data_IF_747815428609
#
_entry.id   IF_747815428609
#
_cell.length_a   1.000
_cell.length_b   1.000
_cell.length_c   1.000
_cell.angle_alpha   90.00
_cell.angle_beta   90.00
_cell.angle_gamma   90.00
#
_symmetry.space_group_name_H-M   'P 1'
#
loop_
_entity.id
_entity.type
_entity.pdbx_description
1 polymer ?
#
# COMPACT_ATOMS: atom_id res chain seq x y z
N UNK A 1 17.88 -0.15 -2.63
CA UNK A 1 18.85 -0.67 -1.63
C UNK A 1 18.54 -1.17 -0.53
N UNK A 2 18.22 -3.01 -0.54
CA UNK A 2 17.07 -3.61 -0.21
C UNK A 2 18.15 -4.47 1.20
N UNK A 3 16.94 -4.51 1.84
CA UNK A 3 17.09 -4.23 3.42
C UNK A 3 16.98 -5.82 4.19
N UNK A 4 18.19 -6.09 5.17
CA UNK A 4 18.06 -6.94 6.02
C UNK A 4 18.31 -7.04 7.19
N UNK A 5 17.85 -7.27 8.39
CA UNK A 5 17.80 -7.68 9.50
C UNK A 5 17.96 -9.05 10.21
N UNK A 6 18.08 -8.95 12.07
CA UNK A 6 17.47 -10.47 12.30
C UNK A 6 16.54 -10.38 13.04
N UNK A 7 16.06 -11.45 13.73
CA UNK A 7 14.71 -11.60 14.25
C UNK A 7 14.53 -12.86 14.70
N UNK A 8 15.14 -12.67 16.30
CA UNK A 8 14.31 -13.68 16.84
C UNK A 8 13.19 -13.11 17.89
N UNK A 9 11.82 -13.53 18.36
CA UNK A 9 10.79 -13.54 18.38
C UNK A 9 10.67 -13.17 20.28
N UNK A 10 11.15 -11.63 20.22
CA UNK A 10 11.02 -11.20 21.45
C UNK A 10 10.11 -9.62 21.29
N UNK A 11 8.86 -9.76 21.74
CA UNK A 11 8.03 -8.16 21.15
C UNK A 11 8.51 -7.50 22.62
N UNK A 12 9.23 -6.00 22.56
CA UNK A 12 9.01 -5.29 23.19
C UNK A 12 8.76 -4.28 23.41
N UNK A 13 7.56 -3.55 23.78
CA UNK A 13 6.23 -2.32 23.37
C UNK A 13 6.81 -1.17 24.18
N UNK A 14 7.59 -1.07 24.13
CA UNK A 14 8.11 0.40 24.95
C UNK A 14 9.28 1.00 23.55
N UNK A 15 8.51 1.52 22.58
CA UNK A 15 9.11 2.88 21.78
C UNK A 15 8.78 4.07 21.60
N UNK A 16 9.79 4.89 22.24
CA UNK A 16 9.48 6.10 22.90
C UNK A 16 10.50 6.68 21.72
N UNK A 17 10.83 7.37 20.64
CA UNK A 17 11.49 7.98 19.60
C UNK A 17 10.39 9.00 19.25
N UNK A 18 11.30 10.57 18.72
CA UNK A 18 10.84 11.36 18.08
C UNK A 18 10.19 10.89 16.33
N UNK A 19 9.27 11.47 15.92
CA UNK A 19 8.48 10.47 14.58
C UNK A 19 9.59 11.03 13.59
N UNK A 20 10.35 12.13 14.07
CA UNK A 20 11.32 12.50 12.56
C UNK A 20 12.79 11.44 12.17
N UNK A 21 12.53 10.70 13.04
CA UNK A 21 13.60 9.07 12.58
C UNK A 21 12.86 8.60 11.34
N UNK A 22 11.72 8.61 10.93
CA UNK A 22 11.63 7.71 9.99
C UNK A 22 11.06 8.28 8.89
N UNK A 23 11.94 9.82 8.29
CA UNK A 23 11.89 10.13 7.53
C UNK A 23 10.53 11.50 7.76
N UNK A 24 10.90 12.37 7.14
CA UNK A 24 9.37 13.30 6.52
C UNK A 24 9.01 12.87 5.39
N UNK A 25 8.06 13.78 5.09
CA UNK A 25 7.38 13.42 3.02
C UNK A 25 6.40 14.88 3.18
N UNK A 26 6.49 15.62 1.68
CA UNK A 26 5.69 16.75 1.46
C UNK A 26 3.67 16.61 1.96
N UNK A 27 3.41 17.60 1.83
CA UNK A 27 1.92 17.70 2.38
C UNK A 27 1.28 16.83 0.72
N UNK A 28 1.60 16.82 -0.01
CA UNK A 28 1.11 16.10 -0.97
C UNK A 28 1.11 14.93 -1.20
N UNK A 29 1.61 14.42 -0.23
CA UNK A 29 1.61 12.90 0.48
C UNK A 29 0.12 11.91 0.54
N UNK A 30 -0.38 12.80 1.21
CA UNK A 30 -1.98 12.28 1.58
C UNK A 30 -2.83 12.51 0.12
N UNK A 31 -2.84 13.46 -0.19
CA UNK A 31 -3.42 13.48 -1.66
C UNK A 31 -3.14 12.36 -2.59
N UNK A 32 -1.85 11.72 -2.73
CA UNK A 32 -1.23 10.93 -3.67
C UNK A 32 -1.55 9.46 -3.17
N UNK A 33 -1.70 9.47 -1.51
CA UNK A 33 -2.17 8.13 -1.08
C UNK A 33 -3.31 7.94 -1.18
N UNK A 34 -4.49 8.88 -0.81
CA UNK A 34 -6.03 8.85 -1.11
C UNK A 34 -6.12 8.48 -2.48
N UNK A 35 -5.57 9.13 -3.46
CA UNK A 35 -6.03 8.41 -4.73
C UNK A 35 -5.59 7.39 -5.50
N UNK A 36 -4.23 6.95 -4.70
CA UNK A 36 -3.94 5.38 -4.83
C UNK A 36 -4.38 4.52 -4.34
N UNK A 37 -4.96 4.98 -2.91
CA UNK A 37 -5.76 3.99 -2.41
C UNK A 37 -7.18 3.76 -2.97
N UNK A 38 -7.67 4.98 -3.37
CA UNK A 38 -9.42 4.74 -3.79
C UNK A 38 -9.43 5.21 -5.09
N UNK A 39 -8.76 5.24 -5.83
CA UNK A 39 -8.64 5.79 -7.17
C UNK A 39 -9.81 7.34 -7.03
N UNK A 40 -10.97 6.88 -7.80
CA UNK A 40 -11.78 7.86 -8.45
C UNK A 40 -12.23 8.75 -6.89
N UNK A 41 -12.75 7.50 -6.21
CA UNK A 41 -13.82 7.86 -4.53
C UNK A 41 -12.75 8.57 -3.82
N UNK A 42 -11.55 8.89 -3.99
CA UNK A 42 -11.02 10.22 -3.02
C UNK A 42 -11.22 11.90 -3.54
N UNK A 43 -11.51 11.32 -5.18
CA UNK A 43 -11.61 12.95 -6.09
C UNK A 43 -13.22 13.20 -5.74
N UNK A 44 -13.95 12.25 -5.39
CA UNK A 44 -15.24 12.50 -5.15
C UNK A 44 -15.80 12.98 -3.57
N UNK A 45 -14.76 12.42 -3.00
CA UNK A 45 -14.69 12.51 -1.45
C UNK A 45 -14.42 14.36 -1.33
N UNK A 46 -13.59 14.51 -2.21
CA UNK A 46 -13.28 15.91 -1.99
C UNK A 46 -14.00 16.68 -2.50
N UNK A 47 -14.80 16.59 -3.42
CA UNK A 47 -16.01 17.30 -4.26
C UNK A 47 -17.17 17.38 -3.14
N UNK A 48 -17.04 16.72 -2.28
CA UNK A 48 -18.42 16.74 -1.35
C UNK A 48 -18.42 17.85 -0.75
N UNK A 49 -17.28 18.73 -0.57
CA UNK A 49 -17.23 20.28 -0.04
C UNK A 49 -18.34 21.01 -1.01
N UNK A 50 -18.05 20.82 -2.32
CA UNK A 50 -18.68 21.58 -3.71
C UNK A 50 -20.08 21.35 -3.34
N UNK A 51 -20.54 20.49 -2.94
CA UNK A 51 -21.93 19.71 -3.14
C UNK A 51 -23.04 20.01 -2.09
N UNK A 52 -22.13 20.75 -0.45
CA UNK A 52 -22.36 20.82 0.24
C UNK A 52 -24.00 21.19 0.72
N UNK A 53 -24.49 22.52 -0.01
CA UNK A 53 -25.52 23.37 0.07
C UNK A 53 -26.98 21.49 -0.73
N UNK A 54 -26.80 21.12 -1.28
CA UNK A 54 -27.56 20.09 -2.22
C UNK A 54 -27.56 19.07 -1.24
N UNK A 55 -26.22 18.53 -0.86
CA UNK A 55 -26.16 17.42 0.63
C UNK A 55 -26.53 17.74 1.70
N UNK A 56 -26.57 18.87 2.16
CA UNK A 56 -27.41 19.38 3.37
C UNK A 56 -29.09 19.59 3.30
N UNK A 57 -29.71 19.67 1.75
CA UNK A 57 -30.68 20.02 1.93
C UNK A 57 -31.69 18.33 1.79
N UNK A 58 -30.66 17.42 0.98
CA UNK A 58 -31.25 16.09 1.21
C UNK A 58 -31.34 15.25 2.58
N UNK A 59 -30.06 15.49 3.30
CA UNK A 59 -29.70 14.14 4.04
C UNK A 59 -29.53 14.86 5.58
N UNK A 60 -29.71 16.55 5.48
CA UNK A 60 -29.75 16.84 7.44
C UNK A 60 -28.80 17.06 7.64
N UNK A 61 -28.26 17.77 8.83
CA UNK A 61 -26.55 18.44 8.98
C UNK A 61 -26.34 16.80 9.63
N UNK A 62 -26.71 15.76 9.41
CA UNK A 62 -25.93 14.33 9.90
C UNK A 62 -24.84 13.84 9.60
N UNK A 63 -25.13 13.52 8.13
CA UNK A 63 -24.11 13.60 6.75
C UNK A 63 -23.38 14.27 6.76
N UNK A 64 -23.28 15.45 7.21
CA UNK A 64 -22.13 16.69 7.14
C UNK A 64 -21.37 16.21 8.68
N UNK A 65 -21.87 16.38 9.67
CA UNK A 65 -21.35 15.27 10.89
C UNK A 65 -20.47 14.44 10.66
N UNK A 66 -21.29 13.10 10.15
CA UNK A 66 -20.25 12.06 9.74
C UNK A 66 -19.08 12.33 8.94
N UNK A 67 -19.04 12.71 7.57
CA UNK A 67 -18.39 13.15 6.85
C UNK A 67 -17.06 14.17 7.42
N UNK A 68 -17.44 15.04 8.23
CA UNK A 68 -16.27 16.11 8.53
C UNK A 68 -15.18 15.68 9.34
N UNK A 69 -14.77 14.59 9.47
CA UNK A 69 -13.58 13.98 9.92
C UNK A 69 -12.99 13.90 9.18
N UNK A 70 -13.03 13.46 7.89
CA UNK A 70 -12.36 12.98 6.53
C UNK A 70 -11.57 14.12 6.44
N UNK A 71 -12.28 15.93 5.82
CA UNK A 71 -11.68 17.03 6.04
C UNK A 71 -10.73 17.33 7.06
N UNK A 72 -11.04 16.90 8.15
CA UNK A 72 -10.35 17.52 9.68
C UNK A 72 -9.22 17.07 9.67
N UNK A 73 -9.06 15.57 9.69
CA UNK A 73 -7.90 14.57 9.87
C UNK A 73 -6.96 14.80 8.22
N UNK A 74 -7.39 14.88 7.54
CA UNK A 74 -6.38 15.00 6.26
C UNK A 74 -5.85 16.34 6.74
N UNK A 75 -6.57 17.08 7.20
CA UNK A 75 -6.09 18.59 7.09
C UNK A 75 -4.62 18.77 8.64
N UNK A 76 -5.57 18.22 9.54
CA UNK A 76 -4.12 17.87 10.62
C UNK A 76 -3.01 16.81 10.61
N UNK A 77 -3.02 15.63 9.60
CA UNK A 77 -2.19 15.00 8.85
C UNK A 77 -1.46 15.54 8.43
N UNK A 78 -1.56 15.97 7.43
CA UNK A 78 -0.99 16.92 6.92
C UNK A 78 0.03 17.61 7.17
N UNK A 79 -0.68 18.38 8.27
CA UNK A 79 0.63 19.25 8.62
C UNK A 79 1.55 18.55 9.96
N UNK A 80 1.60 17.63 9.64
CA UNK A 80 2.13 16.73 10.39
C UNK A 80 3.73 15.96 9.55
N UNK A 81 4.97 16.75 10.11
CA UNK A 81 6.02 16.30 9.66
C UNK A 81 6.47 14.92 9.04
N UNK A 82 5.92 14.03 9.80
CA UNK A 82 5.97 12.34 9.85
C UNK A 82 4.85 12.08 9.35
N UNK A 83 4.80 10.97 8.06
CA UNK A 83 3.53 10.89 7.16
C UNK A 83 3.49 9.65 7.20
N UNK A 84 2.96 8.41 7.34
CA UNK A 84 2.89 7.39 7.05
C UNK A 84 1.25 7.26 6.60
N UNK A 85 1.31 5.87 5.33
CA UNK A 85 -0.19 5.59 5.05
C UNK A 85 -0.62 5.01 6.05
N UNK A 86 -0.47 4.47 6.98
CA UNK A 86 -1.52 3.72 7.92
C UNK A 86 -2.64 4.85 8.45
N UNK A 87 -1.63 5.75 8.87
CA UNK A 87 -2.50 6.96 9.87
C UNK A 87 -3.83 7.80 8.97
N UNK A 88 -4.19 7.11 7.73
CA UNK A 88 -5.39 7.50 7.35
C UNK A 88 -6.33 6.27 7.34
N UNK A 89 -5.99 5.44 7.92
CA UNK A 89 -6.75 4.23 8.01
C UNK A 89 -8.40 4.73 8.49
N UNK A 90 -8.11 5.05 9.87
CA UNK A 90 -9.49 5.69 10.22
C UNK A 90 -10.42 6.70 9.83
N UNK A 91 -10.37 7.29 8.51
CA UNK A 91 -10.91 8.01 7.14
C UNK A 91 -11.06 7.56 6.24
N UNK A 92 -10.68 5.72 5.86
CA UNK A 92 -11.40 5.26 5.32
C UNK A 92 -12.72 5.02 4.56
N UNK A 93 -13.17 4.35 5.59
CA UNK A 93 -15.03 4.02 5.58
C UNK A 93 -15.22 5.28 4.94
N UNK A 94 -14.95 6.44 5.65
CA UNK A 94 -15.92 8.05 5.61
C UNK A 94 -15.79 8.61 4.29
N UNK A 95 -14.45 8.22 3.74
CA UNK A 95 -14.23 8.74 2.10
C UNK A 95 -15.23 7.78 1.28
N UNK A 96 -15.42 6.62 1.78
CA UNK A 96 -16.42 5.75 0.62
C UNK A 96 -17.94 6.72 1.25
N UNK A 97 -18.29 7.24 2.04
CA UNK A 97 -19.53 7.30 2.17
C UNK A 97 -19.56 8.92 1.80
N UNK A 98 -18.29 10.13 1.66
CA UNK A 98 -18.39 10.98 1.00
C UNK A 98 -18.77 10.85 -0.34
N UNK A 99 -18.03 10.37 -1.00
CA UNK A 99 -18.00 9.68 -2.67
C UNK A 99 -19.72 9.08 -3.13
N UNK A 100 -19.70 8.61 -2.26
CA UNK A 100 -21.23 7.72 -2.38
C UNK A 100 -22.49 8.61 -2.60
N UNK A 101 -22.48 9.75 -1.50
CA UNK A 101 -23.05 10.64 -1.73
C UNK A 101 -23.00 11.83 -2.83
N UNK A 102 -22.05 12.09 -3.34
CA UNK A 102 -21.42 12.86 -4.40
C UNK A 102 -22.32 12.23 -5.49
N UNK A 103 -22.18 10.80 -5.53
CA UNK A 103 -22.72 10.14 -6.76
C UNK A 103 -24.18 10.07 -6.51
N UNK A 104 -24.64 9.92 -5.34
CA UNK A 104 -26.44 9.68 -5.00
C UNK A 104 -26.64 11.40 -5.25
N UNK A 105 -26.02 12.32 -4.93
CA UNK A 105 -26.85 13.57 -5.09
C UNK A 105 -26.33 14.73 -6.44
N UNK A 106 -25.81 13.72 -7.28
CA UNK A 106 -25.39 14.22 -8.72
C UNK A 106 -26.67 14.55 -9.79
N UNK A 107 -27.38 13.61 -9.53
CA UNK A 107 -28.93 14.03 -10.40
C UNK A 107 -29.49 15.37 -10.05
N UNK A 108 -29.35 15.61 -8.73
CA UNK A 108 -30.34 17.11 -7.86
C UNK A 108 -29.40 18.35 -8.68
N UNK A 109 -28.01 18.56 -8.41
CA UNK A 109 -27.91 19.50 -9.44
C UNK A 109 -28.10 20.09 -10.75
N UNK A 110 -29.19 19.04 -11.33
CA UNK A 110 -30.13 19.62 -12.11
C UNK A 110 -31.28 19.50 -12.51
N UNK A 111 -31.90 19.13 -11.00
CA UNK A 111 -33.13 18.87 -11.02
C UNK A 111 -33.45 20.77 -10.60
N UNK A 112 -34.27 21.00 -11.68
CA UNK A 112 -35.25 22.31 -11.54
C UNK A 112 -36.24 22.76 -10.39
N UNK A 113 -35.79 22.93 -8.88
CA UNK A 113 -36.71 23.17 -8.01
C UNK A 113 -38.34 23.65 -8.57
N UNK A 114 -38.40 24.54 -9.58
CA UNK A 114 -39.89 24.35 -10.04
C UNK A 114 -40.81 24.16 -10.76
N UNK A 115 -39.99 22.63 -11.15
CA UNK A 115 -40.71 21.71 -12.39
C UNK A 115 -41.11 20.84 -11.71
N UNK A 116 -42.46 19.90 -12.29
CA UNK A 116 -43.27 18.80 -11.53
C UNK A 116 -42.94 17.56 -12.73
N UNK A 117 -42.11 18.07 -13.62
CA UNK A 117 -42.19 16.91 -14.13
C UNK A 117 -39.76 16.96 -14.53
N UNK A 118 -39.50 15.85 -14.45
CA UNK A 118 -38.54 15.29 -14.49
C UNK A 118 -37.64 16.22 -15.82
N UNK A 119 -36.75 17.02 -16.07
CA UNK A 119 -36.28 17.33 -17.52
C UNK A 119 -35.32 15.58 -17.79
N UNK A 120 -34.97 15.84 -18.86
CA UNK A 120 -34.60 14.77 -20.25
C UNK A 120 -33.17 14.36 -19.06
N UNK A 121 -32.23 15.75 -18.58
CA UNK A 121 -31.05 15.88 -18.33
C UNK A 121 -30.86 14.61 -16.90
N UNK A 122 -32.15 15.29 -16.30
CA UNK A 122 -32.28 14.58 -14.67
C UNK A 122 -32.34 13.24 -14.33
N UNK A 123 -33.24 12.31 -15.99
CA UNK A 123 -33.54 11.18 -16.61
C UNK A 123 -32.05 10.53 -16.76
N UNK A 124 -31.28 11.27 -17.73
CA UNK A 124 -30.15 10.59 -18.61
C UNK A 124 -29.10 10.48 -16.90
N UNK A 125 -28.85 11.63 -16.14
CA UNK A 125 -27.68 11.45 -14.97
C UNK A 125 -28.14 10.31 -14.06
N UNK A 126 -29.28 10.11 -13.77
CA UNK A 126 -29.91 8.82 -13.08
C UNK A 126 -29.36 7.40 -13.78
N UNK A 127 -29.37 7.43 -15.10
CA UNK A 127 -28.96 6.96 -15.64
C UNK A 127 -27.34 6.22 -16.22
N UNK A 128 -26.83 7.53 -15.58
CA UNK A 128 -25.59 7.23 -15.48
C UNK A 128 -24.93 6.65 -14.30
N UNK A 129 -25.50 6.75 -13.74
CA UNK A 129 -24.60 6.62 -11.92
C UNK A 129 -24.97 4.86 -11.61
N UNK A 130 -25.39 4.31 -12.30
CA UNK A 130 -24.68 2.76 -11.73
C UNK A 130 -23.62 2.41 -13.04
N UNK A 131 -23.60 3.23 -13.85
CA UNK A 131 -22.75 3.13 -15.28
C UNK A 131 -21.31 3.28 -14.47
N UNK A 132 -21.29 4.82 -13.76
CA UNK A 132 -20.35 5.50 -13.43
C UNK A 132 -19.81 4.55 -11.98
N UNK A 133 -21.04 4.22 -11.04
CA UNK A 133 -20.38 3.04 -10.05
C UNK A 133 -19.44 1.82 -10.84
N UNK A 134 -20.28 1.16 -11.56
CA UNK A 134 -19.67 0.20 -12.02
C UNK A 134 -18.16 0.32 -12.59
N UNK A 135 -18.00 1.52 -13.33
CA UNK A 135 -16.55 1.94 -13.60
C UNK A 135 -15.51 2.24 -12.43
N UNK A 136 -16.01 2.94 -10.83
CA UNK A 136 -15.46 2.77 -9.92
C UNK A 136 -14.94 1.25 -9.58
N UNK A 137 -16.45 0.37 -9.53
CA UNK A 137 -15.68 -0.91 -8.95
C UNK A 137 -14.53 -1.84 -10.01
N UNK A 138 -14.91 -1.71 -11.11
CA UNK A 138 -13.71 -2.25 -12.02
C UNK A 138 -12.38 -1.56 -12.04
N UNK A 139 -12.07 -0.66 -12.00
CA UNK A 139 -11.07 -0.29 -11.62
C UNK A 139 -10.35 -0.65 -10.16
N UNK A 140 -11.31 -0.48 -9.23
CA UNK A 140 -10.64 -0.66 -8.06
C UNK A 140 -10.57 -2.46 -8.07
N UNK A 141 -11.30 -3.21 -8.47
CA UNK A 141 -10.93 -4.54 -8.89
C UNK A 141 -9.70 -4.96 -9.65
N UNK A 142 -9.40 -3.95 -10.36
CA UNK A 142 -8.30 -4.27 -11.40
C UNK A 142 -6.99 -3.69 -10.37
N UNK A 143 -7.19 -2.92 -9.78
CA UNK A 143 -5.90 -2.47 -8.77
C UNK A 143 -5.48 -3.55 -7.68
N UNK A 144 -7.35 -3.87 -7.13
CA UNK A 144 -6.98 -5.01 -6.16
C UNK A 144 -6.15 -6.37 -6.52
N UNK A 145 -6.20 -6.52 -7.95
CA UNK A 145 -5.85 -7.70 -8.98
C UNK A 145 -4.35 -7.56 -9.13
N UNK A 146 -3.72 -6.25 -9.38
CA UNK A 146 -2.67 -6.04 -9.70
C UNK A 146 -1.95 -5.77 -8.35
N UNK A 147 -2.13 -5.56 -6.94
CA UNK A 147 -1.58 -5.64 -6.20
C UNK A 147 -1.10 -6.68 -5.59
N UNK A 148 -2.58 -7.66 -5.18
CA UNK A 148 -2.45 -9.05 -4.78
C UNK A 148 -1.03 -9.84 -5.92
N UNK A 149 -1.27 -10.07 -7.03
CA UNK A 149 -0.51 -10.77 -8.28
C UNK A 149 0.87 -10.28 -7.96
N UNK A 150 1.11 -8.81 -8.15
CA UNK A 150 2.22 -8.23 -7.99
C UNK A 150 2.76 -8.05 -6.70
N UNK A 151 2.71 -8.05 -5.15
CA UNK A 151 3.22 -8.27 -4.31
C UNK A 151 2.61 -8.74 -3.26
N UNK A 152 2.26 -9.85 -3.42
CA UNK A 152 1.44 -11.20 -2.53
C UNK A 152 3.22 -11.97 -2.01
N UNK A 153 4.01 -11.99 -2.66
CA UNK A 153 5.29 -12.91 -2.43
C UNK A 153 5.63 -13.05 -1.36
N UNK A 154 5.77 -11.57 -0.35
CA UNK A 154 6.11 -12.17 1.26
C UNK A 154 4.90 -12.49 2.03
N UNK A 155 3.58 -12.35 1.84
CA UNK A 155 2.79 -13.67 2.34
C UNK A 155 2.97 -14.64 2.38
N UNK A 156 3.12 -15.01 1.04
CA UNK A 156 3.16 -16.41 0.71
C UNK A 156 4.53 -17.48 0.61
N UNK A 157 5.46 -16.70 0.85
CA UNK A 157 6.83 -17.28 1.29
C UNK A 157 6.87 -17.80 2.66
N UNK A 158 6.30 -17.09 3.58
CA UNK A 158 6.13 -17.53 4.86
C UNK A 158 5.41 -18.61 5.15
N UNK A 159 4.37 -19.31 4.38
CA UNK A 159 3.73 -20.66 4.05
C UNK A 159 4.36 -21.49 3.90
N UNK A 160 5.81 -21.64 3.13
CA UNK A 160 6.68 -22.25 2.71
C UNK A 160 7.31 -22.53 4.05
N UNK A 161 7.75 -21.96 4.58
CA UNK A 161 8.57 -22.27 6.41
C UNK A 161 8.18 -23.68 6.87
N UNK A 162 6.79 -23.12 6.90
CA UNK A 162 5.71 -24.43 8.07
C UNK A 162 6.23 -25.79 7.36
N UNK A 163 5.89 -25.42 6.07
CA UNK A 163 6.46 -26.79 5.14
C UNK A 163 8.02 -27.63 5.36
N UNK A 164 8.90 -26.73 6.22
CA UNK A 164 9.99 -27.22 6.64
C UNK A 164 10.39 -27.92 7.55
N UNK A 165 9.49 -28.39 8.38
CA UNK A 165 9.81 -28.74 10.05
C UNK A 165 11.09 -29.70 10.34
N UNK A 166 12.02 -29.97 8.73
CA UNK A 166 13.29 -30.54 9.05
C UNK A 166 14.48 -29.57 9.65
N UNK A 167 13.89 -28.32 9.81
CA UNK A 167 14.77 -27.06 9.97
C UNK A 167 14.47 -27.34 11.80
N UNK A 168 15.62 -28.14 12.31
CA UNK A 168 15.51 -28.11 13.54
C UNK A 168 15.01 -27.32 14.29
N UNK A 169 14.51 -27.62 15.46
CA UNK A 169 13.98 -26.57 16.55
C UNK A 169 15.62 -25.52 16.96
N UNK A 170 15.47 -23.86 16.82
CA UNK A 170 16.60 -23.48 17.13
C UNK A 170 17.17 -22.83 15.65
N UNK A 171 16.79 -23.11 14.54
CA UNK A 171 17.21 -21.93 13.29
C UNK A 171 17.22 -20.45 13.39
N UNK A 172 17.86 -19.87 12.58
CA UNK A 172 18.31 -18.31 12.82
C UNK A 172 17.74 -18.18 11.20
N UNK A 173 16.47 -17.54 11.03
CA UNK A 173 15.88 -16.62 10.21
C UNK A 173 16.66 -15.25 9.56
N UNK A 174 17.05 -15.20 9.09
CA UNK A 174 17.80 -13.48 8.89
C UNK A 174 16.76 -12.77 7.88
N UNK A 175 15.56 -11.83 8.09
CA UNK A 175 14.65 -11.50 6.95
C UNK A 175 15.17 -10.06 7.30
N UNK A 176 14.59 -8.76 6.44
CA UNK A 176 14.88 -7.68 6.21
C UNK A 176 13.71 -6.25 7.53
N UNK A 177 14.22 -6.49 8.34
CA UNK A 177 14.16 -5.67 9.18
C UNK A 177 14.68 -4.88 10.71
N UNK A 178 14.75 -4.23 11.62
CA UNK A 178 15.22 -3.66 12.35
C UNK A 178 14.06 -4.05 13.56
N UNK A 179 14.99 -4.46 15.14
CA UNK A 179 13.84 -4.46 16.30
C UNK A 179 13.29 -2.87 16.60
N UNK A 180 14.88 -2.14 16.60
CA UNK A 180 14.88 -0.62 17.34
C UNK A 180 14.49 0.02 16.26
N UNK A 181 14.52 1.34 16.79
CA UNK A 181 15.49 2.56 15.60
C UNK A 181 17.08 2.66 16.14
N UNK A 182 18.01 2.91 15.59
CA UNK A 182 18.94 2.13 16.37
C UNK A 182 19.77 3.62 16.06
N UNK A 183 20.78 4.40 17.36
CA UNK A 183 21.35 5.28 17.77
C UNK A 183 22.05 5.57 16.40
N UNK A 184 22.17 5.06 15.00
CA UNK A 184 23.01 5.63 14.40
C UNK A 184 21.66 5.82 12.61
N UNK A 185 20.47 5.78 13.19
CA UNK A 185 19.35 6.20 12.14
C UNK A 185 19.85 8.27 12.14
N UNK A 186 19.49 8.62 10.97
CA UNK A 186 19.99 9.64 10.60
C UNK A 186 18.49 10.51 10.67
N UNK A 187 18.55 11.77 10.96
CA UNK A 187 16.93 12.90 10.31
C UNK A 187 17.24 13.36 9.05
N UNK A 188 18.06 12.83 8.17
CA UNK A 188 18.05 13.38 7.07
C UNK A 188 17.60 12.31 5.63
N UNK A 189 16.90 11.25 6.51
CA UNK A 189 16.23 10.28 5.59
C UNK A 189 17.24 9.63 4.30
N UNK A 190 18.40 9.39 4.72
CA UNK A 190 19.41 8.75 4.28
C UNK A 190 19.51 7.22 4.96
N UNK A 191 19.80 5.91 3.71
CA UNK A 191 20.15 4.90 4.49
C UNK A 191 20.98 4.99 5.87
N UNK A 192 21.41 3.99 6.93
CA UNK A 192 22.42 3.98 7.99
C UNK A 192 22.69 2.89 7.72
N UNK A 193 24.66 2.80 7.47
CA UNK A 193 25.22 1.73 7.38
C UNK A 193 25.69 0.37 8.55
N UNK A 194 25.06 0.97 9.55
CA UNK A 194 25.08 0.12 10.46
C UNK A 194 23.71 -0.78 10.61
N UNK A 195 22.46 -0.27 9.71
CA UNK A 195 21.17 -1.28 9.61
C UNK A 195 21.32 -2.55 8.62
N UNK A 196 22.82 -2.98 8.05
CA UNK A 196 22.91 -3.96 7.52
C UNK A 196 23.21 -5.30 7.92
N UNK A 197 22.83 -6.40 7.60
CA UNK A 197 23.18 -6.99 8.59
C UNK A 197 25.26 -7.72 7.65
N UNK A 198 26.23 -7.40 8.67
CA UNK A 198 27.69 -7.49 8.45
C UNK A 198 28.13 -9.08 7.80
N UNK A 199 27.22 -10.27 9.09
CA UNK A 199 27.87 -11.45 8.55
C UNK A 199 26.37 -12.17 7.84
N UNK A 200 26.08 -12.65 7.21
CA UNK A 200 24.97 -13.31 6.39
C UNK A 200 25.55 -15.01 7.06
N UNK A 201 26.51 -15.30 6.85
CA UNK A 201 27.04 -16.33 7.70
C UNK A 201 27.03 -17.13 8.32
N UNK A 202 25.86 -16.23 9.61
CA UNK A 202 25.72 -16.31 10.95
C UNK A 202 23.73 -17.46 10.51
N UNK A 203 23.47 -16.74 9.57
CA UNK A 203 22.14 -17.02 9.12
C UNK A 203 21.79 -18.95 8.84
N UNK A 204 20.74 -19.82 9.19
CA UNK A 204 20.26 -20.70 8.33
C UNK A 204 19.58 -21.10 7.72
N UNK A 205 18.36 -19.95 7.50
CA UNK A 205 17.97 -19.55 6.51
C UNK A 205 17.55 -18.22 5.72
N UNK A 206 17.60 -17.80 4.80
CA UNK A 206 17.73 -16.51 4.34
C UNK A 206 16.63 -16.25 3.63
N UNK A 207 15.58 -14.98 4.03
CA UNK A 207 14.68 -14.56 2.94
C UNK A 207 15.13 -13.30 2.16
N UNK A 208 15.28 -13.49 0.65
CA UNK A 208 15.67 -11.98 0.04
C UNK A 208 14.69 -11.74 -0.91
N UNK A 209 14.99 -10.52 -1.12
CA UNK A 209 14.51 -10.44 -2.63
C UNK A 209 15.31 -10.00 -3.89
N UNK A 210 15.49 -10.18 -4.89
CA UNK A 210 16.17 -10.64 -6.20
C UNK A 210 15.69 -9.96 -6.80
N UNK A 211 16.00 -8.68 -7.34
CA UNK A 211 15.52 -7.92 -8.19
C UNK A 211 16.73 -7.92 -9.14
N UNK A 212 16.70 -7.57 -10.54
CA UNK A 212 17.77 -7.64 -11.32
C UNK A 212 18.68 -5.68 -10.99
N UNK A 213 19.29 -5.71 -9.86
CA UNK A 213 20.23 -4.59 -9.72
C UNK A 213 21.43 -5.01 -9.99
N UNK A 214 22.15 -3.81 -10.23
CA UNK A 214 23.97 -2.92 -9.91
C UNK A 214 24.41 -4.53 -9.26
N UNK A 215 23.98 -4.21 -7.91
CA UNK A 215 24.51 -5.15 -6.71
C UNK A 215 23.90 -6.69 -7.19
N UNK A 216 24.67 -8.00 -6.82
CA UNK A 216 23.85 -9.03 -7.24
C UNK A 216 23.22 -9.16 -5.79
N UNK A 217 22.08 -10.06 -5.95
CA UNK A 217 21.51 -10.62 -4.56
C UNK A 217 22.80 -11.74 -3.76
N UNK A 218 22.63 -11.52 -2.35
CA UNK A 218 23.06 -11.78 -1.33
C UNK A 218 23.27 -13.78 -1.34
N UNK A 219 22.46 -13.96 -1.42
CA UNK A 219 21.94 -15.48 -1.55
C UNK A 219 22.45 -15.83 -3.03
N UNK A 220 22.83 -15.03 -3.86
CA UNK A 220 23.02 -15.82 -5.44
C UNK A 220 24.21 -16.93 -5.81
N UNK A 221 24.71 -17.10 -4.61
CA UNK A 221 26.11 -17.97 -4.33
C UNK A 221 25.29 -19.49 -3.90
N UNK A 222 24.89 -20.31 -5.21
CA UNK A 222 24.58 -21.87 -5.11
C UNK A 222 25.57 -22.93 -4.28
N UNK A 223 26.79 -22.18 -4.20
CA UNK A 223 27.90 -23.12 -3.48
C UNK A 223 27.45 -23.05 -1.62
N UNK A 224 27.06 -21.78 -1.16
CA UNK A 224 26.40 -21.93 0.19
C UNK A 224 24.95 -21.60 0.45
N UNK A 225 23.90 -21.55 -0.60
CA UNK A 225 22.32 -21.52 -0.63
C UNK A 225 22.00 -22.17 -1.21
N UNK A 226 20.99 -23.33 -0.81
CA UNK A 226 19.74 -23.96 -1.97
C UNK A 226 18.55 -22.71 -1.70
N UNK A 227 18.00 -22.71 -2.71
CA UNK A 227 16.82 -22.04 -2.78
C UNK A 227 15.42 -23.13 -2.84
N UNK A 228 15.05 -23.14 -1.54
CA UNK A 228 13.88 -23.77 -1.03
C UNK A 228 12.46 -22.94 -1.46
N UNK A 229 12.04 -21.81 -2.02
CA UNK A 229 10.94 -20.94 -2.89
C UNK A 229 11.47 -19.99 -3.19
N UNK A 230 10.97 -19.84 -4.92
CA UNK A 230 10.81 -18.75 -5.35
C UNK A 230 9.42 -18.54 -5.73
N UNK A 231 9.08 -16.77 -5.47
CA UNK A 231 7.91 -16.10 -5.78
C UNK A 231 8.02 -14.99 -6.42
N UNK A 232 7.47 -14.96 -7.55
CA UNK A 232 7.40 -13.56 -8.67
C UNK A 232 6.92 -12.24 -7.84
N UNK A 233 7.77 -11.44 -7.89
CA UNK A 233 7.69 -9.92 -7.07
C UNK A 233 8.05 -9.08 -7.76
N UNK A 234 6.90 -8.11 -8.38
CA UNK A 234 7.09 -6.81 -9.34
C UNK A 234 7.76 -6.10 -8.91
N UNK A 235 8.65 -5.80 -9.58
CA UNK A 235 10.04 -4.54 -9.74
C UNK A 235 9.42 -2.99 -9.66
N UNK A 236 9.16 -2.27 -8.77
CA UNK A 236 8.81 -1.11 -8.48
C UNK A 236 9.26 0.02 -9.80
N UNK A 237 10.59 -0.23 -9.74
CA UNK A 237 11.49 1.06 -10.83
C UNK A 237 11.92 0.63 -11.70
N UNK A 238 11.41 -0.42 -12.31
CA UNK A 238 11.65 -0.85 -13.91
C UNK A 238 10.11 -1.50 -14.54
N UNK A 239 9.21 -1.47 -13.82
CA UNK A 239 8.06 -1.87 -14.03
C UNK A 239 7.16 -0.16 -14.25
N UNK A 240 6.25 0.20 -15.48
CA UNK A 240 5.45 1.65 -15.34
C UNK A 240 4.17 1.74 -14.47
N UNK A 241 4.27 2.97 -13.88
CA UNK A 241 3.02 2.93 -12.31
C UNK A 241 1.74 2.68 -13.17
N UNK A 242 1.36 3.01 -14.23
CA UNK A 242 -0.09 2.48 -14.90
C UNK A 242 -0.02 0.86 -14.73
N UNK A 243 0.79 0.22 -15.23
CA UNK A 243 0.52 -1.10 -15.21
C UNK A 243 0.99 -1.98 -13.72
N UNK A 244 1.61 -1.08 -13.17
CA UNK A 244 1.56 -1.54 -11.90
C UNK A 244 0.84 -1.30 -10.94
N UNK A 245 0.18 -0.43 -11.17
CA UNK A 245 -1.24 0.70 -10.24
C UNK A 245 -2.41 -1.01 -10.84
N UNK A 246 -2.55 -0.90 -11.81
CA UNK A 246 -4.06 -1.53 -12.41
C UNK A 246 -3.47 -2.67 -13.37
N UNK A 247 -4.56 -3.62 -13.07
CA UNK A 247 -4.33 -4.82 -14.01
C UNK A 247 -5.23 -4.48 -15.01
N UNK A 248 -4.55 -4.39 -16.08
CA UNK A 248 -5.05 -4.56 -17.76
C UNK A 248 -4.68 -6.05 -18.44
N UNK A 249 -5.22 -6.35 -18.69
CA UNK A 249 -5.68 -8.42 -19.27
C UNK A 249 -4.97 -8.00 -20.07
N UNK A 250 -4.13 -8.88 -20.59
CA UNK A 250 -2.87 -9.40 -21.43
C UNK A 250 -1.53 -8.19 -21.27
N UNK A 251 -1.89 -7.15 -21.14
CA UNK A 251 -0.75 -6.30 -21.27
C UNK A 251 -0.04 -6.01 -19.81
N UNK A 252 -0.73 -6.72 -18.92
CA UNK A 252 0.16 -6.25 -17.37
C UNK A 252 1.14 -7.43 -17.39
N UNK A 253 1.08 -8.39 -17.84
CA UNK A 253 2.72 -9.08 -17.85
C UNK A 253 3.42 -8.84 -18.47
N UNK A 254 3.26 -8.36 -19.92
CA UNK A 254 3.82 -8.13 -20.90
C UNK A 254 4.45 -6.71 -20.64
N UNK A 255 3.99 -5.75 -20.00
CA UNK A 255 4.70 -4.46 -19.32
C UNK A 255 5.53 -4.60 -17.91
N UNK A 256 4.80 -5.12 -16.91
CA UNK A 256 5.39 -5.02 -15.99
C UNK A 256 6.51 -5.95 -15.57
N UNK A 257 8.26 -5.93 -15.10
CA UNK A 257 9.63 -6.25 -14.64
C UNK A 257 8.82 -7.18 -13.19
N UNK A 258 9.56 -8.52 -12.97
CA UNK A 258 9.40 -9.42 -12.13
C UNK A 258 10.93 -9.33 -11.27
N UNK A 259 11.01 -9.63 -10.46
CA UNK A 259 12.17 -10.48 -9.65
C UNK A 259 11.44 -11.55 -8.84
N UNK A 260 12.82 -12.07 -7.79
CA UNK A 260 12.21 -12.91 -7.05
C UNK A 260 12.32 -13.09 -5.75
N UNK A 261 10.65 -13.01 -4.82
CA UNK A 261 11.41 -13.32 -3.38
C UNK A 261 11.55 -14.80 -3.23
N UNK A 262 12.63 -14.88 -2.80
CA UNK A 262 13.39 -16.08 -2.24
C UNK A 262 13.17 -16.62 -0.98
N UNK A 263 13.15 -18.18 -0.55
CA UNK A 263 13.39 -18.25 0.69
C UNK A 263 14.67 -19.22 0.37
N UNK A 264 15.80 -19.40 1.31
CA UNK A 264 17.04 -19.74 1.12
C UNK A 264 17.38 -20.67 1.81
N UNK A 265 17.85 -21.69 2.22
CA UNK A 265 18.47 -22.83 3.42
C UNK A 265 19.94 -22.70 3.08
N UNK A 266 20.95 -22.53 3.85
CA UNK A 266 22.21 -22.54 3.62
C UNK A 266 22.98 -24.20 3.47
N UNK A 267 23.10 -24.06 2.99
CA UNK A 267 24.02 -25.77 2.69
C UNK A 267 25.37 -25.96 3.79
N UNK A 268 25.31 -27.35 4.45
CA UNK A 268 26.66 -27.85 5.37
C UNK A 268 27.49 -27.45 4.91
N UNK A 269 28.38 -26.57 5.57
CA UNK A 269 29.71 -26.61 5.38
C UNK A 269 30.17 -27.90 5.08
N UNK A 270 30.97 -28.29 3.85
CA UNK A 270 31.96 -29.36 3.39
C UNK A 270 33.06 -29.37 4.91
N UNK A 271 33.34 -30.27 5.44
CA UNK A 271 34.34 -30.79 6.15
C UNK A 271 35.56 -30.43 5.07
#
# INVERSE_FOLDING_TARGET
MDILGVQSLEVQCIGGGESHLYGTEEMSFYFRNGFNNFNFCFVLALLFVAILPIAKKKYAPDLVIVVSPVFIWLAFMSLQAHKEERFLYPIYPLICIAATAVIDSFPDLFRDQFATDESLIVKIAKGFRPLFLGFILCASHSRTFSVLNGYSAPLQIYKHLEHHEEIGTGSLLCVGSTKAAPPYFNNKNKAAEGQYLEDIGACDLLIELDLKRQHPARGSDLSTWETLAAIPFLDRERSPATYRSFFIPYKWQEKNVFGLYKLLRRLPRSN
#
